data_IF_319992353845
#
_entry.id   IF_319992353845
#
_cell.length_a   1.000
_cell.length_b   1.000
_cell.length_c   1.000
_cell.angle_alpha   90.00
_cell.angle_beta   90.00
_cell.angle_gamma   90.00
#
_symmetry.space_group_name_H-M   'P 1'
#
loop_
_entity.id
_entity.type
_entity.pdbx_description
1 polymer ?
#
# COMPACT_ATOMS: atom_id res chain seq x y z
N UNK A 1 -7.51 -7.43 -9.15
CA UNK A 1 -7.13 -7.20 -7.89
C UNK A 1 -7.66 -8.06 -6.65
N UNK A 2 -6.46 -8.25 -5.97
CA UNK A 2 -6.68 -9.55 -4.60
C UNK A 2 -7.60 -8.50 -3.61
N UNK A 3 -6.95 -8.98 -2.44
CA UNK A 3 -7.59 -8.49 -1.05
C UNK A 3 -7.02 -7.21 -0.19
N UNK A 4 -7.68 -5.86 -0.11
CA UNK A 4 -6.77 -5.04 1.07
C UNK A 4 -6.53 -6.09 2.41
N UNK A 5 -5.42 -6.54 2.69
CA UNK A 5 -4.70 -6.90 4.42
C UNK A 5 -5.01 -6.11 5.35
N UNK A 6 -4.22 -5.40 5.36
CA UNK A 6 -4.22 -4.39 6.23
C UNK A 6 -3.22 -2.88 6.19
N UNK A 7 -3.82 -2.11 6.61
CA UNK A 7 -2.50 -0.66 6.69
C UNK A 7 -2.23 -0.62 7.85
N UNK A 8 -1.06 -0.11 7.85
CA UNK A 8 -0.42 0.42 9.16
C UNK A 8 -0.98 1.37 10.33
N UNK A 9 -1.38 2.22 9.55
CA UNK A 9 -2.75 3.57 10.16
C UNK A 9 -3.38 4.00 8.95
N UNK A 10 -4.67 4.88 9.50
CA UNK A 10 -5.53 5.62 8.40
C UNK A 10 -5.98 6.55 8.68
N UNK A 11 -5.55 7.95 8.54
CA UNK A 11 -6.22 8.84 8.44
C UNK A 11 -7.66 8.92 9.28
N UNK A 12 -8.62 9.21 8.31
CA UNK A 12 -9.96 9.47 8.15
C UNK A 12 -10.50 8.09 8.20
N UNK A 13 -10.62 7.01 9.18
CA UNK A 13 -11.25 5.61 8.93
C UNK A 13 -12.64 6.31 9.24
N UNK A 14 -13.19 5.51 7.68
CA UNK A 14 -13.43 4.43 6.85
C UNK A 14 -13.18 4.99 5.55
N UNK A 15 -13.18 6.36 5.61
CA UNK A 15 -13.15 7.20 4.04
C UNK A 15 -11.82 6.97 3.13
N UNK A 16 -10.64 7.48 4.34
CA UNK A 16 -9.34 7.48 3.46
C UNK A 16 -8.60 5.56 3.57
N UNK A 17 -9.86 4.66 3.57
CA UNK A 17 -9.32 3.33 4.14
C UNK A 17 -8.33 2.37 2.42
N UNK A 18 -7.68 1.54 3.13
CA UNK A 18 -6.36 0.56 2.31
C UNK A 18 -7.83 0.19 1.22
N UNK A 19 -8.87 -0.24 1.31
CA UNK A 19 -9.93 -0.63 0.57
C UNK A 19 -9.90 0.39 -0.88
N UNK A 20 -10.57 1.46 -0.55
CA UNK A 20 -9.93 2.69 -1.64
C UNK A 20 -8.87 1.87 -2.67
N UNK A 21 -8.15 1.72 -2.60
CA UNK A 21 -6.67 1.55 -3.07
C UNK A 21 -7.60 0.27 -4.09
N UNK A 22 -7.83 -0.33 -4.01
CA UNK A 22 -8.33 -1.68 -4.77
C UNK A 22 -9.17 -1.46 -6.02
N UNK A 23 -9.88 0.17 -5.93
CA UNK A 23 -10.39 0.50 -7.08
C UNK A 23 -9.32 0.92 -7.98
N UNK A 24 -9.45 1.28 -9.56
CA UNK A 24 -8.52 1.37 -10.65
C UNK A 24 -8.34 2.79 -10.94
N UNK A 25 -9.19 3.62 -10.24
CA UNK A 25 -9.65 4.95 -10.57
C UNK A 25 -9.56 5.62 -9.10
N UNK A 26 -8.62 6.78 -8.77
CA UNK A 26 -8.58 7.84 -8.01
C UNK A 26 -9.89 8.52 -6.99
N UNK A 27 -11.42 8.33 -8.17
CA UNK A 27 -12.35 8.40 -7.86
C UNK A 27 -13.48 7.28 -8.24
N UNK A 28 -14.67 7.69 -7.19
CA UNK A 28 -15.33 6.29 -7.11
C UNK A 28 -16.81 6.96 -7.17
N UNK A 29 -17.55 7.92 -8.23
CA UNK A 29 -18.27 8.53 -8.36
C UNK A 29 -17.62 9.74 -8.36
N UNK A 30 -18.52 10.23 -7.72
CA UNK A 30 -18.22 12.25 -7.14
C UNK A 30 -17.09 11.77 -5.79
N UNK A 31 -16.70 10.79 -5.29
CA UNK A 31 -16.03 10.44 -3.78
C UNK A 31 -14.87 10.16 -4.76
N UNK A 32 -13.54 10.55 -3.58
CA UNK A 32 -12.26 11.03 -3.94
C UNK A 32 -12.03 9.49 -3.13
N UNK A 33 -11.18 8.64 -4.05
CA UNK A 33 -10.70 7.35 -3.90
C UNK A 33 -9.37 6.90 -3.72
N UNK A 34 -8.60 6.97 -2.23
CA UNK A 34 -7.73 6.73 -2.14
C UNK A 34 -7.24 6.25 -0.80
N UNK A 35 -5.57 6.10 -0.07
CA UNK A 35 -5.70 5.80 1.41
C UNK A 35 -4.43 6.96 1.55
N UNK A 36 -4.39 7.29 2.92
CA UNK A 36 -3.73 8.50 3.59
C UNK A 36 -3.49 7.90 4.88
N UNK A 37 -2.66 7.98 5.85
CA UNK A 37 -1.60 7.76 6.74
C UNK A 37 -1.93 8.74 7.41
N UNK A 38 -2.16 8.08 9.19
CA UNK A 38 -2.40 9.27 10.38
C UNK A 38 -0.84 10.03 9.96
N UNK A 39 0.12 9.22 9.67
CA UNK A 39 1.40 9.62 10.00
C UNK A 39 2.31 9.06 10.95
N UNK A 40 3.41 9.71 11.11
CA UNK A 40 4.30 9.08 12.26
C UNK A 40 5.13 10.27 12.23
N UNK A 41 5.55 10.38 13.42
CA UNK A 41 6.43 11.41 14.06
C UNK A 41 8.32 11.38 14.06
N UNK A 42 8.84 9.95 13.71
CA UNK A 42 9.91 9.93 13.37
C UNK A 42 9.73 9.72 11.77
N UNK A 43 10.61 10.41 10.83
CA UNK A 43 9.95 10.67 9.35
C UNK A 43 11.00 9.14 8.92
N UNK A 44 11.57 8.24 9.34
CA UNK A 44 11.88 7.41 8.95
C UNK A 44 11.31 6.19 9.05
N UNK A 45 10.26 6.05 9.81
CA UNK A 45 9.02 5.19 10.73
C UNK A 45 8.63 4.97 8.83
N UNK A 46 8.00 4.00 8.32
CA UNK A 46 7.12 3.58 7.14
C UNK A 46 6.03 3.09 7.70
N UNK A 47 5.05 4.40 6.66
CA UNK A 47 4.00 3.88 6.68
C UNK A 47 3.00 2.74 5.71
N UNK A 48 2.77 1.54 5.61
CA UNK A 48 2.69 0.26 5.18
C UNK A 48 1.11 -0.07 4.68
N UNK A 49 1.30 -0.61 3.62
CA UNK A 49 -0.04 -1.62 2.78
C UNK A 49 -0.30 -2.68 2.35
N UNK A 50 -0.91 -3.72 3.15
CA UNK A 50 -0.35 -5.04 2.51
C UNK A 50 -1.41 -5.66 1.74
N UNK A 51 -1.11 -6.19 1.02
CA UNK A 51 -2.69 -6.71 0.33
C UNK A 51 -2.27 -8.43 -0.18
N UNK A 52 -3.31 -9.30 -0.11
CA UNK A 52 -3.37 -10.36 -0.54
C UNK A 52 -3.91 -10.42 -1.82
N UNK A 53 -2.99 -10.91 -3.26
CA UNK A 53 -3.04 -11.74 -4.14
C UNK A 53 -4.08 -12.25 -4.43
N UNK A 54 -4.77 -12.42 -5.62
CA UNK A 54 -6.63 -13.07 -6.24
C UNK A 54 -6.19 -14.86 -5.99
N UNK A 55 -5.25 -14.83 -5.99
CA UNK A 55 -4.39 -16.17 -6.39
C UNK A 55 -3.77 -16.57 -5.61
N UNK A 56 -3.41 -18.19 -5.18
CA UNK A 56 -2.55 -18.44 -4.05
C UNK A 56 -1.04 -18.34 -4.95
N UNK A 57 -0.62 -18.33 -6.46
CA UNK A 57 0.27 -18.48 -6.63
C UNK A 57 -0.06 -17.35 -8.26
N UNK A 58 0.63 -16.20 -8.35
CA UNK A 58 0.59 -14.88 -9.14
C UNK A 58 1.96 -14.52 -9.56
N UNK A 59 2.27 -14.37 -10.76
CA UNK A 59 3.35 -13.43 -11.60
C UNK A 59 2.83 -12.12 -10.89
N UNK A 60 3.57 -11.12 -10.23
CA UNK A 60 3.60 -10.11 -10.73
C UNK A 60 4.64 -9.41 -11.41
N UNK A 61 4.32 -9.10 -12.66
CA UNK A 61 4.96 -8.59 -13.85
C UNK A 61 4.88 -6.10 -13.61
N UNK A 62 3.70 -5.84 -12.82
CA UNK A 62 3.66 -4.52 -13.35
C UNK A 62 3.50 -3.81 -11.50
N UNK A 63 3.98 -2.70 -11.10
CA UNK A 63 2.81 -2.39 -10.08
C UNK A 63 3.01 -1.00 -10.16
N UNK A 64 2.05 -0.60 -9.65
CA UNK A 64 1.74 0.83 -10.71
C UNK A 64 1.13 1.98 -9.26
N UNK A 65 1.97 3.13 -8.98
CA UNK A 65 1.66 3.80 -8.11
C UNK A 65 1.13 5.62 -8.06
N UNK A 66 -0.04 6.10 -8.00
CA UNK A 66 -0.52 7.31 -8.40
C UNK A 66 -0.59 8.37 -6.89
N UNK A 67 0.10 9.37 -7.27
CA UNK A 67 -0.16 9.76 -5.92
C UNK A 67 -1.57 10.89 -6.22
N UNK A 68 -1.79 10.95 -5.13
CA UNK A 68 -3.64 11.71 -4.96
C UNK A 68 -3.64 13.24 -5.22
N UNK A 69 -3.94 13.60 -6.64
CA UNK A 69 -4.20 15.25 -6.23
C UNK A 69 -5.07 15.79 -5.41
N UNK A 70 -5.18 16.26 -4.51
CA UNK A 70 -6.17 16.61 -3.43
C UNK A 70 -7.19 17.72 -4.71
N UNK A 71 -7.70 17.55 -5.50
CA UNK A 71 -8.33 18.41 -6.15
C UNK A 71 -9.80 18.94 -5.45
N UNK A 72 -10.17 18.60 -3.99
CA UNK A 72 -10.90 19.41 -3.29
C UNK A 72 -10.24 20.53 -2.26
N UNK A 73 -8.75 20.44 -2.56
CA UNK A 73 -8.33 22.07 -2.06
C UNK A 73 -7.86 22.94 -2.78
N UNK A 74 -7.60 24.54 -2.72
CA UNK A 74 -6.96 25.38 -3.30
C UNK A 74 -5.63 25.68 -3.73
N UNK A 75 -5.25 25.11 -4.81
CA UNK A 75 -4.13 25.04 -5.05
C UNK A 75 -3.34 23.59 -5.80
N UNK A 76 -5.06 22.94 -5.23
CA UNK A 76 -4.72 21.26 -5.87
C UNK A 76 -3.57 20.33 -5.22
N UNK A 77 -2.55 20.24 -4.28
CA UNK A 77 -1.46 19.50 -4.03
C UNK A 77 -1.62 17.82 -4.26
N UNK A 78 -0.08 17.77 -4.75
CA UNK A 78 -0.03 16.36 -4.65
C UNK A 78 0.09 15.67 -3.27
N UNK A 79 -1.12 15.07 -2.66
CA UNK A 79 -0.01 14.11 -1.79
C UNK A 79 0.56 12.60 -2.36
N UNK A 80 2.20 12.59 -1.95
CA UNK A 80 2.66 11.71 -2.78
C UNK A 80 3.37 11.35 -1.32
N UNK A 81 3.99 10.04 -1.40
CA UNK A 81 5.07 9.44 -0.62
C UNK A 81 6.10 10.03 -1.40
N UNK A 82 7.34 10.25 -0.44
CA UNK A 82 8.29 10.52 -1.16
C UNK A 82 9.64 9.29 -1.92
N UNK A 83 9.11 8.17 -0.89
CA UNK A 83 10.14 7.09 -1.78
C UNK A 83 8.92 5.65 -1.06
N UNK A 84 9.08 4.97 -1.91
CA UNK A 84 8.32 3.60 -1.82
C UNK A 84 9.22 2.39 -1.81
N UNK A 85 8.88 1.22 -1.48
CA UNK A 85 9.66 -0.23 -1.33
C UNK A 85 8.64 -1.08 -1.53
N UNK A 86 9.10 -2.20 -2.00
CA UNK A 86 8.32 -3.45 -2.29
C UNK A 86 8.61 -4.45 -1.59
N UNK A 87 8.15 -5.22 -0.87
CA UNK A 87 7.92 -6.90 0.01
C UNK A 87 7.00 -7.84 -0.59
N UNK A 88 7.53 -8.56 -1.08
CA UNK A 88 6.62 -9.59 -1.59
C UNK A 88 7.19 -11.16 -0.82
N UNK A 89 5.84 -11.89 -0.59
CA UNK A 89 6.16 -12.82 -0.01
C UNK A 89 4.89 -13.48 0.65
N UNK A 90 4.82 -14.55 1.50
CA UNK A 90 3.40 -15.16 1.95
C UNK A 90 3.69 -15.26 3.31
N UNK A 91 1.81 -16.37 4.27
CA UNK A 91 2.28 -16.14 5.45
C UNK A 91 3.16 -17.22 5.96
N UNK A 92 3.70 -16.90 7.16
CA UNK A 92 4.43 -18.23 7.80
C UNK A 92 3.51 -19.65 7.74
N UNK A 93 2.43 -19.42 8.42
CA UNK A 93 1.17 -20.70 8.94
C UNK A 93 -0.16 -20.68 7.68
N UNK A 94 -0.39 -21.85 7.27
CA UNK A 94 -1.55 -22.14 6.75
C UNK A 94 -3.20 -21.74 7.76
N UNK A 95 -2.82 -21.74 8.87
CA UNK A 95 -3.70 -21.49 9.96
C UNK A 95 -4.01 -20.01 9.57
N UNK A 96 -3.38 -19.51 9.77
CA UNK A 96 -3.30 -17.82 9.71
C UNK A 96 -4.20 -17.19 8.16
N UNK A 97 -3.94 -18.15 7.24
CA UNK A 97 -4.52 -17.97 6.07
C UNK A 97 -6.38 -17.58 6.52
N UNK A 98 -6.84 -18.15 6.96
CA UNK A 98 -8.56 -18.47 7.81
C UNK A 98 -8.95 -16.93 8.58
N UNK A 99 -7.72 -16.25 9.27
CA UNK A 99 -7.74 -15.03 9.89
C UNK A 99 -7.17 -13.60 9.42
N UNK A 100 -6.76 -13.93 8.09
CA UNK A 100 -6.26 -12.60 7.33
C UNK A 100 -7.32 -11.48 7.53
N UNK A 101 -8.83 -12.01 6.97
CA UNK A 101 -9.73 -10.98 6.90
C UNK A 101 -9.99 -10.42 8.38
N UNK A 102 -9.65 -10.91 9.52
CA UNK A 102 -9.85 -10.87 10.77
C UNK A 102 -8.80 -10.17 11.89
N UNK A 103 -7.66 -9.87 11.29
CA UNK A 103 -7.47 -9.66 12.18
C UNK A 103 -7.14 -7.72 12.88
N UNK A 104 -7.22 -7.44 14.05
CA UNK A 104 -7.51 -6.59 14.73
C UNK A 104 -6.04 -5.38 14.05
N UNK A 105 -6.44 -4.52 13.48
CA UNK A 105 -5.70 -3.63 13.09
C UNK A 105 -4.38 -2.88 14.27
N UNK A 106 -4.35 -3.70 15.28
CA UNK A 106 -3.48 -2.70 16.32
C UNK A 106 -2.12 -3.90 16.48
N UNK A 107 -1.71 -4.81 16.06
CA UNK A 107 -0.79 -6.16 16.48
C UNK A 107 -0.44 -6.27 15.33
N UNK A 108 1.35 -5.98 15.20
CA UNK A 108 2.38 -5.94 14.20
C UNK A 108 2.03 -7.30 13.15
N UNK A 109 1.65 -7.08 11.94
CA UNK A 109 1.44 -7.49 10.86
C UNK A 109 2.55 -8.28 10.24
N UNK A 110 3.58 -7.70 10.06
CA UNK A 110 4.55 -8.27 9.77
C UNK A 110 5.37 -9.97 9.89
N UNK A 111 5.59 -9.93 11.67
CA UNK A 111 5.93 -11.34 11.86
C UNK A 111 5.09 -12.36 11.37
N UNK A 112 3.78 -12.30 11.06
CA UNK A 112 2.91 -13.23 10.26
C UNK A 112 3.13 -13.54 8.84
N UNK A 113 4.14 -12.74 8.13
CA UNK A 113 4.88 -12.74 7.06
C UNK A 113 6.23 -13.27 6.81
N UNK A 114 6.36 -14.39 6.08
CA UNK A 114 7.77 -14.76 5.19
C UNK A 114 7.97 -14.15 3.87
N UNK A 115 9.01 -12.73 4.06
CA UNK A 115 8.98 -12.06 3.24
C UNK A 115 10.34 -12.54 2.42
N UNK A 116 10.16 -13.41 0.93
CA UNK A 116 10.98 -13.74 0.24
C UNK A 116 11.93 -12.89 -0.50
N UNK A 117 11.03 -11.55 -1.00
CA UNK A 117 11.72 -10.47 -1.90
C UNK A 117 11.47 -9.51 -1.21
N UNK A 118 12.37 -8.14 -1.50
CA UNK A 118 12.53 -6.69 -0.91
C UNK A 118 12.94 -5.80 -2.00
N UNK A 119 12.21 -5.04 -2.52
CA UNK A 119 12.87 -4.07 -3.48
C UNK A 119 14.04 -3.05 -2.93
N UNK A 120 14.80 -2.19 -3.78
CA UNK A 120 15.42 -1.20 -3.10
C UNK A 120 14.18 -0.28 -3.04
N UNK A 121 14.86 1.06 -2.45
CA UNK A 121 13.76 2.26 -2.61
C UNK A 121 13.51 2.89 -3.60
N UNK A 122 12.58 3.57 -3.89
CA UNK A 122 12.12 3.69 -5.42
C UNK A 122 12.16 5.56 -5.28
N UNK A 123 12.13 6.52 -5.35
CA UNK A 123 11.96 7.79 -5.40
C UNK A 123 10.36 8.19 -5.82
N UNK A 124 9.87 8.94 -5.15
CA UNK A 124 8.02 9.12 -5.96
C UNK A 124 8.25 10.97 -6.20
N UNK A 125 8.51 10.77 -7.82
CA UNK A 125 8.17 12.43 -8.14
C UNK A 125 7.14 12.63 -8.12
N UNK A 126 6.76 13.71 -7.48
CA UNK A 126 5.28 14.47 -6.86
C UNK A 126 4.26 14.45 -8.08
N UNK A 127 4.80 13.87 -9.24
CA UNK A 127 3.90 14.75 -10.91
C UNK A 127 3.44 13.49 -11.54
N UNK A 128 4.16 12.33 -11.34
CA UNK A 128 3.87 11.11 -12.25
C UNK A 128 3.59 9.89 -11.93
N UNK A 129 2.95 9.00 -11.98
CA UNK A 129 2.48 7.63 -12.12
C UNK A 129 4.16 6.99 -12.13
N UNK A 130 3.49 6.08 -10.67
CA UNK A 130 5.50 5.26 -10.46
C UNK A 130 4.96 3.67 -11.76
N UNK A 131 5.50 3.27 -12.78
CA UNK A 131 5.38 2.01 -12.83
C UNK A 131 6.46 1.04 -12.76
N UNK A 132 6.40 0.12 -11.98
CA UNK A 132 7.76 -0.68 -11.66
C UNK A 132 7.55 -2.05 -12.81
N UNK A 133 8.17 -2.04 -13.43
CA UNK A 133 8.24 -3.52 -13.82
C UNK A 133 9.03 -4.68 -13.51
N UNK A 134 8.52 -6.00 -12.83
CA UNK A 134 9.49 -6.95 -12.57
C UNK A 134 9.57 -7.87 -13.44
N UNK A 135 10.62 -8.56 -13.64
CA UNK A 135 10.76 -9.78 -14.19
C UNK A 135 10.55 -11.18 -13.40
N UNK A 136 9.64 -11.69 -14.43
CA UNK A 136 8.82 -12.96 -13.38
C UNK A 136 8.78 -13.35 -12.27
N UNK A 137 8.41 -12.90 -11.25
CA UNK A 137 8.25 -13.29 -9.80
C UNK A 137 7.14 -13.72 -9.78
N UNK A 138 7.03 -15.22 -8.95
CA UNK A 138 6.06 -15.94 -8.94
C UNK A 138 5.55 -16.02 -7.33
N UNK A 139 5.02 -14.79 -6.70
CA UNK A 139 4.34 -14.79 -5.14
C UNK A 139 3.02 -14.49 -5.04
N UNK A 140 2.88 -14.79 -3.38
CA UNK A 140 1.06 -15.11 -2.85
C UNK A 140 0.81 -13.49 -2.14
N UNK A 141 1.64 -12.58 -2.33
CA UNK A 141 1.44 -11.35 -0.73
C UNK A 141 2.22 -10.23 -1.67
N UNK A 142 1.90 -8.80 -1.33
CA UNK A 142 2.82 -8.09 -1.73
C UNK A 142 2.13 -6.91 -0.69
N UNK A 143 3.63 -6.63 0.00
CA UNK A 143 3.25 -5.07 1.07
C UNK A 143 4.37 -3.63 0.30
N UNK A 144 3.63 -3.12 0.31
CA UNK A 144 4.00 -1.50 -0.04
C UNK A 144 4.36 -0.76 1.16
N UNK A 145 5.78 -0.64 0.64
CA UNK A 145 5.85 0.71 2.06
C UNK A 145 6.10 2.24 1.34
N UNK A 146 5.49 3.09 2.26
CA UNK A 146 5.80 4.78 2.46
C UNK A 146 6.45 5.14 2.98
N UNK A 147 7.32 5.89 2.43
CA UNK A 147 8.32 6.77 3.21
C UNK A 147 8.00 7.94 3.12
N UNK A 148 7.39 9.16 4.46
CA UNK A 148 7.11 10.24 4.39
C UNK A 148 8.24 11.23 4.64
N UNK A 149 8.30 12.44 4.45
CA UNK A 149 8.51 13.40 4.84
C UNK A 149 7.38 14.65 4.91
N UNK A 150 6.50 15.40 6.60
CA UNK A 150 5.97 15.93 6.49
C UNK A 150 6.85 17.22 6.22
N UNK A 151 5.51 17.90 5.39
CA UNK A 151 5.12 19.54 5.44
C UNK A 151 4.34 19.68 4.66
N UNK A 152 3.36 19.86 5.76
CA UNK A 152 2.08 20.78 5.39
C UNK A 152 2.53 22.13 6.31
#
# INVERSE_FOLDING_TARGET
MGHAVRASSTDHYPFESIVNTLAPSDRYGSRPSYWSSIGHSDPNAPETLIYKLKADLCCITEINIQPFEVYFHRGRPICSAKSVRFRLGHLKSSREKCNLLHFPQLQPADDKFLWTYTSEEFQMRQVQLLTLLFPTQVILLTKLSFYWWRHM
#
